data_IF_227330481413
#
_entry.id   IF_227330481413
#
_cell.length_a   1.000
_cell.length_b   1.000
_cell.length_c   1.000
_cell.angle_alpha   90.00
_cell.angle_beta   90.00
_cell.angle_gamma   90.00
#
_symmetry.space_group_name_H-M   'P 1'
#
loop_
_entity.id
_entity.type
_entity.pdbx_description
1 polymer ?
#
# COMPACT_ATOMS: atom_id res chain seq x y z
N UNK A 1 13.27 4.67 -38.88
CA UNK A 1 13.67 4.53 -37.20
C UNK A 1 12.24 3.76 -36.74
N UNK A 2 12.34 2.48 -36.62
CA UNK A 2 10.95 2.01 -35.63
C UNK A 2 11.58 2.23 -34.32
N UNK A 3 10.70 2.70 -33.49
CA UNK A 3 11.18 3.07 -31.99
C UNK A 3 10.16 1.92 -31.72
N UNK A 4 11.13 0.95 -31.04
CA UNK A 4 10.35 -0.23 -29.79
C UNK A 4 9.86 0.34 -29.17
N UNK A 5 8.32 -0.01 -29.16
CA UNK A 5 7.34 0.40 -27.96
C UNK A 5 7.25 -0.33 -27.13
N UNK A 6 7.33 0.53 -25.70
CA UNK A 6 7.57 -0.02 -24.32
C UNK A 6 6.69 -1.49 -24.68
N UNK A 7 7.01 -2.30 -23.65
CA UNK A 7 6.44 -3.50 -23.83
C UNK A 7 5.76 -3.54 -22.41
N UNK A 8 5.52 -2.57 -21.88
CA UNK A 8 4.69 -2.25 -20.50
C UNK A 8 3.07 -1.52 -20.96
N UNK A 9 2.36 -2.85 -20.11
CA UNK A 9 0.81 -2.66 -20.42
C UNK A 9 0.44 -1.01 -20.24
N UNK A 10 -0.37 -0.51 -20.88
CA UNK A 10 -0.69 0.98 -20.50
C UNK A 10 -1.35 1.11 -18.90
N UNK A 11 -1.41 0.43 -18.61
CA UNK A 11 -2.03 0.40 -17.00
C UNK A 11 -0.98 -0.05 -16.24
N UNK A 12 0.30 0.18 -16.68
CA UNK A 12 1.55 -0.37 -15.59
C UNK A 12 1.86 0.93 -15.01
N UNK A 13 2.30 0.91 -13.64
CA UNK A 13 2.22 1.64 -12.92
C UNK A 13 3.55 2.38 -13.14
N UNK A 14 3.91 3.75 -12.91
CA UNK A 14 5.74 4.60 -13.24
C UNK A 14 6.51 3.70 -12.15
N UNK A 15 7.93 3.53 -12.34
CA UNK A 15 8.72 3.17 -11.09
C UNK A 15 8.59 3.77 -10.26
N UNK A 16 7.58 5.09 -9.86
CA UNK A 16 7.61 6.46 -8.51
C UNK A 16 6.87 5.84 -8.37
N UNK A 17 5.56 5.27 -8.69
CA UNK A 17 4.22 4.89 -7.94
C UNK A 17 4.63 3.35 -7.67
N UNK A 18 5.16 2.60 -8.43
CA UNK A 18 5.38 0.88 -7.67
C UNK A 18 6.39 0.96 -6.79
N UNK A 19 7.31 1.85 -6.44
CA UNK A 19 8.04 1.89 -5.15
C UNK A 19 7.47 2.61 -4.16
N UNK A 20 6.58 3.42 -4.27
CA UNK A 20 5.30 3.40 -3.43
C UNK A 20 4.56 2.66 -2.99
N UNK A 21 4.35 1.94 -3.76
CA UNK A 21 2.90 0.74 -3.52
C UNK A 21 3.93 -0.05 -3.27
N UNK A 22 5.01 -0.48 -3.00
CA UNK A 22 5.88 -1.45 -1.91
C UNK A 22 5.77 -1.08 -0.75
N UNK A 23 6.56 0.24 -0.48
CA UNK A 23 6.61 0.50 0.58
C UNK A 23 5.18 0.73 1.62
N UNK A 24 4.18 1.05 0.92
CA UNK A 24 3.01 0.64 1.92
C UNK A 24 2.90 -0.44 2.10
N UNK A 25 2.47 -1.08 0.79
CA UNK A 25 2.37 -2.86 1.08
C UNK A 25 3.37 -3.47 2.43
N UNK A 26 4.75 -3.09 2.14
CA UNK A 26 5.92 -3.48 3.19
C UNK A 26 5.21 -2.86 4.96
N UNK A 27 4.58 -1.84 4.18
CA UNK A 27 4.01 -0.99 6.13
C UNK A 27 2.90 -2.03 6.73
N UNK A 28 2.02 -1.95 5.27
CA UNK A 28 0.40 -3.02 5.95
C UNK A 28 0.76 -4.02 6.37
N UNK A 29 2.17 -4.68 5.84
CA UNK A 29 2.33 -6.12 6.53
C UNK A 29 2.94 -6.43 7.46
N UNK A 30 4.00 -5.11 8.06
CA UNK A 30 4.52 -4.87 9.39
C UNK A 30 3.48 -4.68 10.39
N UNK A 31 2.41 -4.00 10.25
CA UNK A 31 1.39 -3.83 11.09
C UNK A 31 0.46 -4.86 11.30
N UNK A 32 0.03 -5.68 10.47
CA UNK A 32 -0.56 -6.91 10.55
C UNK A 32 -0.06 -7.82 11.06
N UNK A 33 1.52 -7.88 11.34
CA UNK A 33 2.21 -8.85 11.70
C UNK A 33 2.28 -8.49 13.40
N UNK A 34 2.02 -7.05 13.93
CA UNK A 34 2.43 -6.59 14.98
C UNK A 34 0.97 -7.18 15.53
N UNK A 35 0.01 -6.36 14.87
CA UNK A 35 -1.61 -7.28 14.77
C UNK A 35 -1.38 -8.23 16.10
N UNK A 36 -1.38 -9.53 14.80
CA UNK A 36 -0.94 -10.39 15.26
C UNK A 36 -0.69 -11.02 16.81
N UNK A 37 0.55 -10.50 17.12
CA UNK A 37 1.63 -10.66 18.45
C UNK A 37 0.12 -10.20 19.66
N UNK A 38 -0.70 -9.05 19.56
CA UNK A 38 -0.95 -8.74 20.63
C UNK A 38 -2.13 -9.69 21.47
N UNK A 39 -2.02 -10.74 22.63
CA UNK A 39 -2.71 -11.80 23.37
C UNK A 39 -4.01 -11.82 23.35
N UNK A 40 -4.45 -10.58 23.35
CA UNK A 40 -6.10 -10.31 23.43
C UNK A 40 -6.79 -10.25 22.50
N UNK A 41 -7.92 -11.28 21.99
CA UNK A 41 -8.08 -11.54 20.81
C UNK A 41 -9.64 -10.44 20.58
N UNK A 42 -9.63 -9.70 21.50
CA UNK A 42 -11.07 -8.50 21.04
C UNK A 42 -9.75 -7.38 20.51
N UNK A 43 -8.98 -7.16 20.88
CA UNK A 43 -8.03 -5.96 20.96
C UNK A 43 -7.08 -6.18 19.30
N UNK A 44 -6.53 -7.77 19.63
CA UNK A 44 -6.71 -7.97 18.15
C UNK A 44 -7.67 -7.77 17.06
N UNK A 45 -8.87 -8.10 17.23
CA UNK A 45 -9.86 -7.75 16.09
C UNK A 45 -9.84 -6.17 15.94
N UNK A 46 -10.15 -5.49 16.81
CA UNK A 46 -10.00 -4.56 16.79
C UNK A 46 -9.11 -3.35 16.18
N UNK A 47 -7.66 -4.07 16.26
CA UNK A 47 -6.81 -3.40 15.61
C UNK A 47 -6.69 -3.89 14.20
N UNK A 48 -6.93 -4.94 13.86
CA UNK A 48 -7.14 -5.04 12.59
C UNK A 48 -8.26 -4.42 11.30
N UNK A 49 -9.09 -4.53 12.67
CA UNK A 49 -10.38 -3.65 11.65
C UNK A 49 -9.81 -2.33 11.46
N UNK A 50 -9.37 -1.76 12.32
CA UNK A 50 -9.07 -0.28 12.37
C UNK A 50 -8.04 0.09 11.51
N UNK A 51 -6.98 -1.01 11.43
CA UNK A 51 -5.72 -0.54 10.15
C UNK A 51 -6.42 -1.27 8.81
N UNK A 52 -7.59 -1.59 8.79
CA UNK A 52 -8.08 -2.05 7.15
C UNK A 52 -8.47 -0.55 7.13
N UNK A 53 -9.41 0.35 7.98
CA UNK A 53 -9.89 1.60 8.15
C UNK A 53 -8.92 2.07 7.42
N UNK A 54 -7.63 2.74 7.93
CA UNK A 54 -6.85 3.73 7.83
C UNK A 54 -6.36 3.53 6.06
N UNK A 55 -6.12 2.58 5.88
CA UNK A 55 -5.60 2.17 4.58
C UNK A 55 -6.77 2.29 3.33
N UNK A 56 -7.84 2.10 4.00
CA UNK A 56 -8.96 2.51 3.03
C UNK A 56 -9.34 3.89 2.66
N UNK A 57 -9.07 4.23 3.79
CA UNK A 57 -9.04 6.28 4.15
C UNK A 57 -8.40 6.78 3.03
N UNK A 58 -7.10 5.89 3.17
CA UNK A 58 -5.85 7.01 2.30
C UNK A 58 -5.75 6.23 1.31
N UNK A 59 -6.16 5.19 0.84
CA UNK A 59 -6.51 4.81 -0.79
C UNK A 59 -6.79 5.80 -2.16
N UNK A 60 -7.68 6.81 -2.02
CA UNK A 60 -7.95 8.14 -2.54
C UNK A 60 -6.86 9.39 -2.42
N UNK A 61 -5.87 9.54 -1.59
CA UNK A 61 -5.25 10.60 -0.87
C UNK A 61 -3.87 10.11 -2.35
N UNK A 62 -4.23 10.92 -2.78
CA UNK A 62 -3.54 11.17 -4.42
C UNK A 62 -2.35 12.12 -3.11
N UNK A 63 -1.22 12.24 -2.96
CA UNK A 63 -0.56 12.82 -2.58
C UNK A 63 0.70 13.33 -3.74
N UNK A 64 0.04 13.71 -4.70
CA UNK A 64 0.85 14.55 -5.49
C UNK A 64 2.27 15.23 -5.11
N UNK A 65 2.82 14.83 -4.94
CA UNK A 65 4.27 15.35 -4.42
C UNK A 65 4.60 16.80 -4.71
N UNK A 66 4.75 17.88 -3.71
CA UNK A 66 5.17 19.06 -3.91
C UNK A 66 6.75 18.60 -3.92
N UNK A 67 6.53 19.77 -5.13
CA UNK A 67 7.62 19.68 -5.97
C UNK A 67 9.21 18.56 -6.61
#
# INVERSE_FOLDING_TARGET
MLMAASRLPPAALSLKQFMVRQQVLCLYRGILRAVRQIPNPTDRRYMKEWAKGEFKRNKGEKEEGRD
#
